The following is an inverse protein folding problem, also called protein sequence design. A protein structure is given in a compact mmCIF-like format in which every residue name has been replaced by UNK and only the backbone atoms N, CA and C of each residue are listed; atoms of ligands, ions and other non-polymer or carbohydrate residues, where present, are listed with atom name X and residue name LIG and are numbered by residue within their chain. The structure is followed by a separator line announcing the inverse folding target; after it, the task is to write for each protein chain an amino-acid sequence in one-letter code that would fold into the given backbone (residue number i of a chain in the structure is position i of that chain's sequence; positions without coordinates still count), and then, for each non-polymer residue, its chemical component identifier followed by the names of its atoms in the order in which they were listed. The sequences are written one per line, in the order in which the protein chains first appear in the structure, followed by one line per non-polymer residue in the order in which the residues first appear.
data_IF_290536915218
#
_entry.id   IF_290536915218
#
_cell.length_a   1.000
_cell.length_b   1.000
_cell.length_c   1.000
_cell.angle_alpha   90.00
_cell.angle_beta   90.00
_cell.angle_gamma   90.00
#
_symmetry.space_group_name_H-M   'P 1'
#
loop_
_entity.id
_entity.type
_entity.pdbx_description
1 polymer ?
#
# COMPACT_ATOMS: atom_id res chain seq x y z
N UNK A 1 -3.34 22.74 3.53
CA UNK A 1 -2.95 21.14 3.45
C UNK A 1 -3.75 20.10 3.83
N UNK A 2 -5.43 20.02 4.60
CA UNK A 2 -5.97 19.14 4.55
C UNK A 2 -6.99 18.19 3.20
N UNK A 3 -6.85 19.17 2.19
CA UNK A 3 -7.57 18.73 0.62
C UNK A 3 -6.99 18.30 -0.23
N UNK A 4 -5.28 18.64 0.10
CA UNK A 4 -4.24 17.93 -0.46
C UNK A 4 -4.02 16.51 -0.21
N UNK A 5 -3.82 16.38 1.26
CA UNK A 5 -4.08 15.12 1.80
C UNK A 5 -5.50 14.13 1.92
N UNK A 6 -6.71 14.84 2.02
CA UNK A 6 -7.61 14.04 1.29
C UNK A 6 -7.38 13.65 -0.36
N UNK A 7 -6.97 14.10 -1.07
CA UNK A 7 -6.98 14.16 -2.49
C UNK A 7 -5.81 13.17 -2.77
N UNK A 8 -4.55 13.23 -2.00
CA UNK A 8 -3.53 11.82 -2.08
C UNK A 8 -4.04 10.74 -1.36
N UNK A 9 -4.74 10.94 -0.33
CA UNK A 9 -5.44 9.60 0.47
C UNK A 9 -6.06 8.93 -0.47
N UNK A 10 -7.05 9.52 -1.38
CA UNK A 10 -7.85 8.62 -2.30
C UNK A 10 -7.36 8.02 -3.56
N UNK A 11 -6.29 8.93 -4.03
CA UNK A 11 -5.26 8.13 -5.05
C UNK A 11 -4.47 7.52 -4.39
N UNK A 12 -3.88 7.27 -3.33
CA UNK A 12 -3.32 6.12 -2.51
C UNK A 12 -3.72 5.02 -2.45
N UNK A 13 -5.42 5.13 -1.98
CA UNK A 13 -6.08 3.91 -1.97
C UNK A 13 -6.71 3.53 -3.04
N UNK A 14 -6.87 4.48 -3.79
CA UNK A 14 -7.27 3.61 -5.41
C UNK A 14 -6.17 3.06 -5.86
N UNK A 15 -4.90 3.18 -6.05
CA UNK A 15 -4.02 2.73 -6.33
C UNK A 15 -3.57 1.23 -5.83
N UNK A 16 -3.85 1.43 -4.36
CA UNK A 16 -3.58 0.37 -3.46
C UNK A 16 -4.76 -0.73 -4.13
N UNK A 17 -5.94 -0.26 -3.90
CA UNK A 17 -7.49 -1.04 -4.85
C UNK A 17 -6.60 -1.97 -6.02
N UNK A 18 -6.57 -0.92 -7.19
CA UNK A 18 -6.40 -1.14 -8.02
C UNK A 18 -5.31 -2.52 -8.43
N UNK A 19 -4.03 -2.25 -7.23
CA UNK A 19 -2.82 -3.34 -7.55
C UNK A 19 -3.42 -4.38 -6.71
N UNK A 20 -4.09 -4.46 -5.55
CA UNK A 20 -5.24 -5.65 -5.19
C UNK A 20 -5.80 -6.30 -6.13
N UNK A 21 -6.04 -5.53 -7.06
CA UNK A 21 -7.64 -6.33 -7.88
C UNK A 21 -6.47 -6.95 -8.99
N UNK A 22 -5.47 -6.20 -9.16
CA UNK A 22 -5.10 -7.00 -10.51
C UNK A 22 -3.75 -8.26 -10.02
N UNK A 23 -3.72 -8.42 -8.62
CA UNK A 23 -2.73 -9.38 -8.41
C UNK A 23 -4.11 -10.82 -8.36
N UNK A 24 -5.22 -10.35 -8.02
CA UNK A 24 -6.01 -11.92 -7.94
C UNK A 24 -5.66 -12.48 -9.19
N UNK A 25 -5.39 -11.62 -10.35
CA UNK A 25 -5.34 -12.15 -11.56
C UNK A 25 -3.80 -12.64 -12.46
N UNK A 26 -3.05 -11.76 -11.70
CA UNK A 26 -1.47 -11.71 -12.06
C UNK A 26 -1.06 -13.02 -12.75
N UNK A 27 -0.75 -14.01 -11.55
CA UNK A 27 -0.39 -15.54 -11.75
C UNK A 27 -0.50 -15.97 -12.83
N UNK A 28 -2.00 -15.52 -13.09
CA UNK A 28 -3.01 -16.57 -15.12
C UNK A 28 -2.12 -15.28 -16.17
N UNK A 29 -2.57 -14.32 -15.86
CA UNK A 29 -2.25 -13.00 -17.23
C UNK A 29 -0.87 -12.62 -17.58
N UNK A 30 0.15 -12.97 -16.20
CA UNK A 30 1.52 -12.90 -16.47
C UNK A 30 2.31 -14.28 -16.90
N UNK A 31 1.41 -15.36 -16.94
CA UNK A 31 1.92 -16.43 -16.96
C UNK A 31 3.37 -16.99 -15.61
N UNK A 32 3.09 -16.01 -14.27
CA UNK A 32 4.05 -16.50 -12.91
C UNK A 32 4.27 -17.85 -13.05
N UNK A 33 3.90 -19.30 -12.96
CA UNK A 33 4.39 -20.35 -13.21
C UNK A 33 5.22 -20.91 -14.32
N UNK A 34 5.33 -20.00 -15.12
CA UNK A 34 6.48 -20.15 -16.46
C UNK A 34 7.48 -19.95 -15.89
N UNK A 35 7.82 -19.23 -14.89
CA UNK A 35 8.84 -18.92 -14.40
C UNK A 35 9.97 -20.02 -13.05
N UNK A 36 9.03 -20.71 -13.16
CA UNK A 36 9.63 -22.12 -12.23
C UNK A 36 9.28 -22.96 -12.64
N UNK A 37 10.08 -23.54 -13.69
CA UNK A 37 9.61 -24.63 -14.09
C UNK A 37 9.79 -25.91 -13.50
N UNK A 38 8.91 -27.16 -13.55
CA UNK A 38 9.02 -28.42 -12.67
C UNK A 38 9.00 -27.79 -11.12
N UNK A 39 8.16 -26.76 -11.09
CA UNK A 39 7.40 -26.66 -9.35
C UNK A 39 6.83 -27.84 -9.12
N UNK A 40 7.07 -28.22 -7.88
CA UNK A 40 6.08 -29.27 -6.63
C UNK A 40 4.81 -28.30 -7.18
N UNK A 41 3.93 -29.09 -7.01
CA UNK A 41 1.91 -29.05 -6.59
C UNK A 41 2.19 -28.01 -5.44
N UNK A 42 2.68 -28.58 -4.68
CA UNK A 42 2.69 -27.89 -3.31
C UNK A 42 3.14 -26.13 -2.97
N UNK A 43 4.06 -26.05 -3.93
CA UNK A 43 4.70 -24.45 -4.21
C UNK A 43 3.71 -23.77 -4.96
N UNK A 44 3.27 -24.41 -6.43
CA UNK A 44 2.14 -23.98 -6.74
C UNK A 44 1.25 -23.17 -6.31
N UNK A 45 0.48 -24.15 -4.94
CA UNK A 45 -0.77 -24.07 -4.30
C UNK A 45 -0.35 -22.78 -3.45
N UNK A 46 0.86 -23.03 -2.69
CA UNK A 46 1.39 -21.74 -1.82
C UNK A 46 1.76 -20.77 -2.28
N UNK A 47 2.01 -20.62 -3.83
CA UNK A 47 1.87 -19.13 -4.01
C UNK A 47 0.69 -18.88 -4.82
N UNK A 48 -0.29 -19.63 -5.06
CA UNK A 48 -2.09 -19.24 -5.35
C UNK A 48 -2.42 -18.21 -3.93
N UNK A 49 -2.46 -19.27 -2.52
CA UNK A 49 -2.53 -18.91 -1.57
C UNK A 49 -2.23 -17.74 -0.86
N UNK A 50 -0.99 -17.59 -1.15
CA UNK A 50 -0.35 -16.38 -0.69
C UNK A 50 -0.46 -15.19 -1.24
N UNK A 51 -1.20 -15.81 -2.52
CA UNK A 51 -1.60 -14.09 -3.74
C UNK A 51 -2.62 -13.74 -3.51
N UNK A 52 -3.29 -14.84 -3.21
CA UNK A 52 -4.63 -14.69 -3.09
C UNK A 52 -5.65 -14.21 -1.56
N UNK A 53 -5.09 -14.29 -0.48
CA UNK A 53 -4.67 -13.85 1.06
C UNK A 53 -4.14 -12.36 0.97
N UNK A 54 -3.11 -11.97 -0.04
CA UNK A 54 -2.61 -11.03 -0.27
C UNK A 54 -3.54 -9.72 -1.27
N UNK A 55 -3.95 -10.46 -2.12
CA UNK A 55 -4.98 -9.49 -3.02
C UNK A 55 -6.40 -9.31 -2.28
N UNK A 56 -6.96 -10.21 -1.53
CA UNK A 56 -8.01 -9.87 -0.89
C UNK A 56 -7.75 -8.90 0.65
N UNK A 57 -6.48 -8.85 1.07
CA UNK A 57 -6.25 -7.97 2.18
C UNK A 57 -5.90 -6.48 1.28
N UNK A 58 -5.05 -6.43 0.05
CA UNK A 58 -5.14 -5.53 -0.10
C UNK A 58 -6.44 -4.83 -0.70
N UNK A 59 -6.94 -5.47 -1.17
CA UNK A 59 -8.44 -4.79 -1.80
C UNK A 59 -9.17 -4.51 -0.92
N UNK A 60 -9.68 -5.29 0.00
CA UNK A 60 -10.16 -4.95 1.35
C UNK A 60 -9.96 -3.82 2.51
N UNK A 61 -8.88 -3.84 2.24
CA UNK A 61 -8.18 -2.81 3.63
C UNK A 61 -8.69 -1.46 2.27
N UNK A 62 -7.92 -1.48 1.38
CA UNK A 62 -8.09 -0.17 0.58
C UNK A 62 -9.56 0.57 0.35
N UNK A 63 -10.26 -0.22 0.07
CA UNK A 63 -11.63 -0.12 0.18
C UNK A 63 -12.16 0.45 1.26
N UNK A 64 -12.08 -0.70 2.51
CA UNK A 64 -12.62 -0.17 4.07
C UNK A 64 -11.59 1.19 4.36
N UNK A 65 -10.76 1.69 4.32
CA UNK A 65 -10.16 3.08 3.98
C UNK A 65 -10.75 4.07 3.47
N UNK A 66 -11.60 3.35 2.20
CA UNK A 66 -12.22 5.03 1.29
C UNK A 66 -13.32 4.67 1.58
N UNK A 67 -14.44 3.59 2.45
CA UNK A 67 -15.59 3.75 2.86
C UNK A 67 -15.45 4.64 4.38
N UNK A 68 -14.08 4.66 5.00
CA UNK A 68 -13.80 4.90 6.79
C UNK A 68 -13.23 6.70 6.17
N UNK A 69 -12.90 7.04 5.28
CA UNK A 69 -12.28 8.19 4.64
C UNK A 69 -12.53 9.47 5.80
N UNK A 70 -13.91 9.73 5.65
CA UNK A 70 -13.91 10.79 6.81
C UNK A 70 -13.50 10.35 8.49
N UNK A 71 -14.34 9.54 8.94
CA UNK A 71 -13.77 9.03 9.81
C UNK A 71 -12.22 9.00 10.15
N UNK A 72 -11.12 8.34 8.96
CA UNK A 72 -9.52 8.27 9.84
C UNK A 72 -9.67 10.09 9.42
N UNK A 73 -9.55 10.92 8.89
CA UNK A 73 -9.71 12.18 8.91
C UNK A 73 -9.86 13.33 10.03
N UNK A 74 -11.08 12.74 10.62
CA UNK A 74 -11.49 13.54 11.82
C UNK A 74 -11.76 12.52 13.34
N UNK A 75 -11.23 11.33 13.16
CA UNK A 75 -11.90 9.97 14.15
C UNK A 75 -9.92 9.98 14.94
N UNK A 76 -10.54 8.75 15.43
CA UNK A 76 -9.40 8.40 16.90
C UNK A 76 -7.66 7.97 16.07
N UNK A 77 -7.19 7.71 16.74
CA UNK A 77 -5.65 7.64 16.46
C UNK A 77 -5.75 6.64 15.95
N UNK A 78 -6.92 5.17 16.32
CA UNK A 78 -6.40 4.12 15.93
C UNK A 78 -6.87 3.95 14.62
N UNK A 79 -7.78 3.96 13.73
CA UNK A 79 -8.15 4.60 12.39
C UNK A 79 -7.16 4.91 11.45
N UNK A 80 -6.00 5.92 12.41
CA UNK A 80 -4.84 6.33 11.48
C UNK A 80 -3.75 5.29 11.69
N UNK A 81 -3.47 4.60 12.65
CA UNK A 81 -2.68 3.87 12.79
C UNK A 81 -3.16 2.50 11.30
N UNK A 82 -3.91 2.50 11.10
CA UNK A 82 -4.78 1.38 10.17
C UNK A 82 -3.86 1.91 9.06
N UNK A 83 -4.26 3.50 8.65
CA UNK A 83 -3.62 4.05 7.39
C UNK A 83 -2.29 3.79 7.35
N UNK A 84 -1.39 4.04 8.46
CA UNK A 84 0.33 3.81 9.10
C UNK A 84 0.46 2.57 8.60
N UNK A 85 -0.23 1.79 8.36
CA UNK A 85 0.37 0.35 8.21
C UNK A 85 0.11 0.13 6.58
N UNK A 86 -0.73 0.73 6.15
CA UNK A 86 -0.51 0.90 4.56
C UNK A 86 0.66 1.63 4.02
N UNK A 87 1.08 2.24 4.64
CA UNK A 87 1.97 3.38 4.59
C UNK A 87 3.54 2.49 4.66
N UNK A 88 3.52 1.79 5.26
CA UNK A 88 4.54 0.99 6.01
C UNK A 88 4.64 -0.19 5.19
N UNK A 89 3.57 -1.05 4.36
CA UNK A 89 3.59 -1.64 3.41
C UNK A 89 4.18 -1.23 2.53
N UNK A 90 3.61 0.42 1.72
CA UNK A 90 4.44 0.77 0.77
C UNK A 90 6.13 1.02 0.74
N UNK A 91 6.02 1.20 1.63
CA UNK A 91 7.49 1.19 2.41
C UNK A 91 8.32 0.13 2.18
N UNK A 92 7.98 -0.77 2.66
CA UNK A 92 8.60 -2.10 2.82
C UNK A 92 8.85 -2.58 0.93
N UNK A 93 8.18 -2.54 0.52
CA UNK A 93 8.12 -2.43 -1.09
C UNK A 93 9.48 -2.07 -1.74
N UNK A 94 9.33 -0.17 -1.26
CA UNK A 94 10.85 0.77 -1.46
C UNK A 94 11.82 -0.31 -1.29
N UNK A 95 11.88 -0.70 -0.04
CA UNK A 95 12.86 -1.47 0.65
C UNK A 95 13.47 -2.78 0.53
N UNK A 96 12.28 -3.68 -0.29
CA UNK A 96 12.78 -4.57 -0.48
C UNK A 96 12.94 -4.67 -2.34
N UNK A 97 12.56 -3.58 -3.06
CA UNK A 97 12.93 -3.24 -4.24
C UNK A 97 14.64 -3.23 -4.10
N UNK A 98 15.09 -2.31 -3.45
CA UNK A 98 16.54 -1.86 -3.55
C UNK A 98 17.30 -2.92 -3.02
N UNK A 99 17.47 -3.94 -1.56
CA UNK A 99 18.19 -4.88 -1.23
C UNK A 99 17.99 -6.33 -1.90
N UNK A 100 16.71 -6.77 -2.76
CA UNK A 100 16.08 -7.36 -3.03
C UNK A 100 15.55 -7.15 -4.45
N UNK A 101 16.37 -6.47 -5.60
CA UNK A 101 15.89 -5.84 -6.37
C UNK A 101 15.55 -7.04 -7.43
N UNK A 102 14.66 -6.56 -8.64
CA UNK A 102 14.18 -7.43 -9.26
C UNK A 102 14.98 -7.41 -10.42
N UNK A 103 15.51 -9.02 -11.17
CA UNK A 103 16.33 -9.39 -11.60
C UNK A 103 16.17 -9.03 -13.22
N UNK A 104 15.73 -7.49 -13.66
CA UNK A 104 15.58 -7.40 -15.75
C UNK A 104 15.35 -5.96 -15.13
N UNK A 105 15.06 -5.06 -16.55
CA UNK A 105 14.72 -3.57 -16.67
C UNK A 105 13.43 -3.07 -15.96
N UNK A 106 12.74 -3.78 -15.80
CA UNK A 106 11.10 -3.85 -14.63
C UNK A 106 11.50 -3.10 -13.33
N UNK A 107 12.72 -3.52 -13.29
CA UNK A 107 12.68 -3.17 -11.48
C UNK A 107 13.07 -1.78 -11.60
N UNK A 108 13.71 -0.75 -12.51
CA UNK A 108 13.59 0.76 -12.71
C UNK A 108 12.42 1.41 -12.34
N UNK A 109 11.02 0.76 -13.11
CA UNK A 109 9.88 1.13 -13.22
C UNK A 109 9.17 0.67 -11.90
N UNK A 110 9.25 -0.46 -11.44
CA UNK A 110 8.65 -0.96 -9.96
C UNK A 110 9.70 -0.20 -9.07
N UNK A 111 10.53 0.29 -8.55
CA UNK A 111 10.97 1.40 -7.84
C UNK A 111 10.88 2.83 -8.15
N UNK A 112 10.77 3.31 -8.79
CA UNK A 112 9.80 4.30 -9.35
C UNK A 112 8.03 4.45 -9.13
N UNK A 113 7.34 3.43 -9.99
CA UNK A 113 6.01 3.18 -9.39
C UNK A 113 6.32 3.35 -7.53
N UNK A 114 6.23 2.42 -7.03
CA UNK A 114 6.68 2.46 -5.44
C UNK A 114 7.40 3.71 -5.01
N UNK A 115 7.61 4.39 -5.16
CA UNK A 115 8.72 5.38 -4.67
C UNK A 115 7.36 6.84 -5.00
N UNK A 116 6.69 6.51 -6.30
CA UNK A 116 5.15 7.82 -6.13
C UNK A 116 4.15 7.15 -5.55
N UNK A 117 4.14 5.81 -5.10
CA UNK A 117 2.44 5.23 -4.23
C UNK A 117 2.79 5.63 -2.78
N UNK A 118 4.27 5.24 -2.20
CA UNK A 118 4.46 5.85 -1.27
C UNK A 118 4.55 7.04 -0.91
N UNK A 119 5.06 8.13 -1.54
CA UNK A 119 4.34 9.51 -1.63
C UNK A 119 3.51 10.22 -1.23
N UNK A 120 2.49 9.86 -1.96
CA UNK A 120 0.97 9.89 -2.02
C UNK A 120 0.29 9.26 -0.68
N UNK A 121 0.68 7.46 -0.11
CA UNK A 121 0.24 7.50 0.93
C UNK A 121 0.90 8.28 2.30
N UNK A 122 2.08 9.36 2.08
CA UNK A 122 2.47 9.75 3.07
C UNK A 122 2.14 10.77 3.63
N UNK A 123 1.63 11.31 2.56
CA UNK A 123 0.98 12.79 2.82
C UNK A 123 -0.18 12.88 3.94
N UNK A 124 -1.00 12.21 3.88
CA UNK A 124 -2.12 11.64 4.68
C UNK A 124 -1.44 12.20 6.12
N UNK A 125 -0.30 11.37 5.88
CA UNK A 125 0.31 11.06 7.55
C UNK A 125 1.29 12.24 8.11
N UNK A 126 1.96 13.22 7.31
CA UNK A 126 2.73 13.99 7.42
C UNK A 126 1.29 15.15 7.94
N UNK A 127 0.37 15.21 7.69
CA UNK A 127 -0.87 15.95 7.73
C UNK A 127 -1.47 15.82 9.00
N UNK A 128 -1.66 14.22 9.74
CA UNK A 128 -1.82 14.32 10.93
C UNK A 128 -0.91 14.48 11.84
N UNK A 129 0.34 14.09 11.67
CA UNK A 129 1.35 14.71 12.22
C UNK A 129 1.48 16.44 13.05
N UNK A 130 1.29 16.97 11.28
CA UNK A 130 1.64 18.76 11.62
C UNK A 130 0.42 19.15 12.74
N UNK A 131 -0.39 18.23 12.47
CA UNK A 131 -2.29 18.67 13.70
C UNK A 131 -1.94 18.09 15.02
N UNK A 132 -1.56 16.90 14.95
CA UNK A 132 -0.85 16.50 16.60
C UNK A 132 -0.08 17.68 17.32
N UNK A 133 0.80 18.32 16.39
CA UNK A 133 2.10 18.99 16.93
C UNK A 133 1.06 20.14 17.44
N UNK A 134 0.61 20.84 16.29
CA UNK A 134 -0.40 22.34 16.44
C UNK A 134 -1.60 22.38 17.64
N UNK A 135 -1.84 20.69 17.82
CA UNK A 135 -2.43 20.80 19.44
C UNK A 135 -1.76 20.74 20.67
N UNK A 136 -0.74 20.16 20.50
CA UNK A 136 0.31 19.92 21.68
C UNK A 136 0.93 21.52 22.06
N UNK A 137 1.28 22.28 20.74
CA UNK A 137 1.58 23.30 21.38
C UNK A 137 0.80 24.10 21.89
N UNK A 138 -0.54 24.16 21.29
CA UNK A 138 -1.56 25.03 22.19
C UNK A 138 -1.69 24.33 23.29
N UNK A 139 -1.31 23.33 23.81
CA UNK A 139 -1.50 23.09 25.47
C UNK A 139 -0.52 22.97 26.34
N UNK A 140 0.96 23.70 25.53
CA UNK A 140 1.45 23.91 27.00
C UNK A 140 1.92 25.34 26.61
N UNK A 141 1.35 26.38 26.24
CA UNK A 141 1.49 27.71 26.33
C UNK A 141 0.36 28.43 26.84
#
# INVERSE_FOLDING_TARGET
MRKIAEVSFVIACTISLLVGLLHFFAPYAFGWYSYIPDAPAEIIQSVNYVNFCFSFLLTGISLLMMVLRQRIFEGPAELKAFYCFIVTVWLSRIVIQMFWPWPSVLQTWLVTAFTIQFMFTSVPILYFLSKSKERTDQLAG
#
